data_IF_058493015736
#
_entry.id   IF_058493015736
#
_cell.length_a   1.000
_cell.length_b   1.000
_cell.length_c   1.000
_cell.angle_alpha   90.00
_cell.angle_beta   90.00
_cell.angle_gamma   90.00
#
_symmetry.space_group_name_H-M   'P 1'
#
loop_
_entity.id
_entity.type
_entity.pdbx_description
1 polymer ?
#
# COMPACT_ATOMS: atom_id res chain seq x y z
N UNK A 1 -44.95 -1.01 -29.74
CA UNK A 1 -44.46 0.16 -30.18
C UNK A 1 -43.70 -0.92 -30.99
N UNK A 2 -43.10 -1.37 -32.43
CA UNK A 2 -42.31 -1.94 -32.56
C UNK A 2 -40.94 -0.98 -33.48
N UNK A 3 -39.82 -1.28 -32.40
CA UNK A 3 -38.38 -0.64 -33.13
C UNK A 3 -38.51 -1.27 -34.65
N UNK A 4 -37.96 -0.23 -35.45
CA UNK A 4 -38.25 -0.74 -37.02
C UNK A 4 -36.62 -0.11 -37.31
N UNK A 5 -35.90 -0.13 -36.89
CA UNK A 5 -34.35 0.33 -37.03
C UNK A 5 -33.51 0.24 -36.49
N UNK A 6 -32.30 -1.09 -36.97
CA UNK A 6 -30.86 -1.52 -36.18
C UNK A 6 -29.70 -1.19 -36.94
N UNK A 7 -30.25 0.18 -38.09
CA UNK A 7 -28.68 0.68 -38.79
C UNK A 7 -28.12 1.28 -38.21
N UNK A 8 -26.58 0.49 -38.19
CA UNK A 8 -25.59 0.89 -37.34
C UNK A 8 -25.14 2.60 -38.12
N UNK A 9 -25.78 3.47 -37.04
CA UNK A 9 -25.02 4.50 -37.01
C UNK A 9 -24.09 4.62 -37.60
N UNK A 10 -22.99 5.24 -38.40
CA UNK A 10 -21.62 5.61 -38.04
C UNK A 10 -20.98 6.50 -37.02
N UNK A 11 -20.41 6.29 -36.56
CA UNK A 11 -20.07 7.43 -35.08
C UNK A 11 -19.07 8.95 -36.20
N UNK A 12 -19.81 9.95 -36.15
CA UNK A 12 -19.62 11.10 -36.27
C UNK A 12 -18.71 12.12 -35.37
N UNK A 13 -18.45 11.47 -34.31
CA UNK A 13 -17.97 12.68 -33.07
C UNK A 13 -16.50 12.87 -33.44
N UNK A 14 -16.05 13.74 -33.21
CA UNK A 14 -14.61 13.88 -32.99
C UNK A 14 -13.91 13.00 -31.90
N UNK A 15 -12.89 12.30 -32.20
CA UNK A 15 -12.00 11.67 -31.65
C UNK A 15 -11.32 12.66 -31.10
N UNK A 16 -11.60 12.59 -29.77
CA UNK A 16 -11.19 13.62 -28.31
C UNK A 16 -9.96 12.74 -28.17
N UNK A 17 -8.71 13.04 -29.16
CA UNK A 17 -7.42 12.69 -29.06
C UNK A 17 -6.57 13.06 -27.82
N UNK A 18 -7.17 13.65 -26.74
CA UNK A 18 -6.78 13.70 -25.67
C UNK A 18 -6.20 12.34 -25.13
N UNK A 19 -5.43 11.86 -24.79
CA UNK A 19 -5.12 10.95 -23.85
C UNK A 19 -5.41 11.19 -22.13
N UNK A 20 -6.77 11.43 -22.41
CA UNK A 20 -7.08 11.57 -21.03
C UNK A 20 -6.83 10.47 -20.28
N UNK A 21 -5.90 10.73 -19.06
CA UNK A 21 -5.39 9.48 -18.81
C UNK A 21 -6.19 8.16 -18.43
N UNK A 22 -5.96 7.19 -19.34
CA UNK A 22 -6.86 5.63 -18.88
C UNK A 22 -6.77 5.47 -17.57
N UNK A 23 -5.20 4.97 -17.35
CA UNK A 23 -5.42 5.24 -16.13
C UNK A 23 -6.29 5.48 -14.85
N UNK A 24 -6.23 6.75 -14.72
CA UNK A 24 -7.53 7.38 -13.99
C UNK A 24 -9.13 6.96 -14.01
N UNK A 25 -9.10 6.83 -15.48
CA UNK A 25 -10.57 6.28 -15.51
C UNK A 25 -10.72 5.09 -15.26
N UNK A 26 -9.93 4.19 -15.10
CA UNK A 26 -9.75 2.68 -14.37
C UNK A 26 -9.65 2.72 -13.17
N UNK A 27 -8.62 3.72 -12.31
CA UNK A 27 -8.40 3.73 -11.11
C UNK A 27 -9.99 3.83 -10.35
N UNK A 28 -10.34 5.01 -10.93
CA UNK A 28 -11.47 5.80 -10.79
C UNK A 28 -12.88 5.03 -10.13
N UNK A 29 -12.88 4.02 -11.40
CA UNK A 29 -13.95 2.86 -11.70
C UNK A 29 -14.06 1.87 -10.62
N UNK A 30 -12.65 1.45 -11.00
CA UNK A 30 -12.64 0.32 -9.37
C UNK A 30 -12.91 1.00 -7.98
N UNK A 31 -12.20 2.45 -8.03
CA UNK A 31 -12.32 2.51 -6.67
C UNK A 31 -13.50 2.52 -6.40
N UNK A 32 -14.78 3.30 -7.17
CA UNK A 32 -16.20 3.42 -6.80
C UNK A 32 -16.95 2.26 -6.44
N UNK A 33 -16.59 0.93 -7.43
CA UNK A 33 -17.01 -0.60 -6.97
C UNK A 33 -16.62 -0.92 -6.07
N UNK A 34 -15.54 -0.54 -5.69
CA UNK A 34 -14.76 -1.15 -4.25
C UNK A 34 -15.63 -0.38 -2.72
N UNK A 35 -15.44 0.79 -3.17
CA UNK A 35 -16.63 1.83 -2.01
C UNK A 35 -17.97 1.64 -1.83
N UNK A 36 -18.64 1.15 -3.19
CA UNK A 36 -19.86 0.64 -2.64
C UNK A 36 -19.88 -0.91 -2.18
N UNK A 37 -19.00 -1.67 -1.88
CA UNK A 37 -18.70 -3.01 -0.71
C UNK A 37 -18.72 -2.03 0.58
N UNK A 38 -19.59 -2.02 1.58
CA UNK A 38 -20.00 -1.96 2.48
C UNK A 38 -18.62 -2.39 3.65
N UNK A 39 -17.95 -4.05 2.96
CA UNK A 39 -16.54 -4.54 3.85
C UNK A 39 -15.72 -3.54 3.63
N UNK A 40 -15.32 -3.14 2.39
CA UNK A 40 -14.12 -2.34 2.46
C UNK A 40 -14.53 -0.56 2.66
N UNK A 41 -15.50 -0.29 2.58
CA UNK A 41 -15.44 1.09 3.01
C UNK A 41 -15.72 0.84 5.03
N UNK A 42 -16.10 -0.09 5.54
CA UNK A 42 -15.83 -0.32 6.73
C UNK A 42 -14.24 -0.43 7.52
N UNK A 43 -13.17 -1.13 6.61
CA UNK A 43 -11.75 -1.47 7.21
C UNK A 43 -11.27 -0.69 6.61
N UNK A 44 -11.17 0.61 5.42
CA UNK A 44 -10.97 1.59 4.96
C UNK A 44 -11.09 3.16 6.09
N UNK A 45 -12.52 2.85 6.62
CA UNK A 45 -12.98 4.02 7.40
C UNK A 45 -12.36 4.13 9.11
N UNK A 46 -13.01 3.00 9.69
CA UNK A 46 -13.44 2.05 11.26
C UNK A 46 -11.92 1.97 11.45
N UNK A 47 -11.70 0.89 11.42
CA UNK A 47 -9.96 1.23 12.19
C UNK A 47 -9.03 1.72 12.20
N UNK A 48 -8.81 2.76 11.09
CA UNK A 48 -7.68 3.82 11.05
C UNK A 48 -7.86 5.10 12.13
N UNK A 49 -9.19 5.28 11.81
CA UNK A 49 -9.80 6.30 12.43
C UNK A 49 -9.58 6.38 14.22
N UNK A 50 -10.12 4.90 14.42
CA UNK A 50 -10.03 4.37 16.18
C UNK A 50 -8.61 4.54 16.51
N UNK A 51 -7.49 4.11 15.40
CA UNK A 51 -6.31 3.73 15.70
C UNK A 51 -5.49 5.00 15.92
N UNK A 52 -6.01 6.25 14.85
CA UNK A 52 -5.96 7.60 15.10
C UNK A 52 -6.88 8.29 16.02
N UNK A 53 -7.36 7.92 16.76
CA UNK A 53 -8.35 8.55 17.95
C UNK A 53 -7.58 8.07 19.05
N UNK A 54 -7.32 6.97 19.07
CA UNK A 54 -5.93 6.34 20.62
C UNK A 54 -4.68 7.03 20.57
N UNK A 55 -4.25 6.97 19.87
CA UNK A 55 -2.66 8.21 19.32
C UNK A 55 -2.75 9.34 19.59
N UNK A 56 -3.81 10.23 19.08
CA UNK A 56 -4.27 11.53 19.22
C UNK A 56 -5.38 11.56 21.04
N UNK A 57 -5.42 11.03 21.14
CA UNK A 57 -5.63 11.26 22.82
C UNK A 57 -4.54 10.98 23.89
N UNK A 58 -3.19 10.14 23.07
CA UNK A 58 -1.66 9.69 23.66
C UNK A 58 -0.99 11.37 23.91
N UNK A 59 -1.05 11.47 22.34
CA UNK A 59 -0.61 13.02 22.17
C UNK A 59 -1.16 14.03 22.80
N UNK A 60 -2.19 14.05 23.12
CA UNK A 60 -2.82 15.07 23.91
C UNK A 60 -2.57 14.93 24.92
N UNK A 61 -2.63 13.95 26.24
CA UNK A 61 -2.32 13.37 27.60
C UNK A 61 -0.46 14.28 27.38
N UNK A 62 0.07 14.01 26.77
CA UNK A 62 1.80 14.01 26.61
C UNK A 62 1.76 15.37 26.59
N UNK A 63 1.39 16.65 26.04
CA UNK A 63 1.13 17.57 26.04
C UNK A 63 0.56 18.41 27.10
N UNK A 64 -0.70 18.32 27.28
CA UNK A 64 -0.96 18.99 28.80
C UNK A 64 -0.58 17.86 30.04
N UNK A 65 -1.27 16.93 30.25
CA UNK A 65 -0.16 16.42 31.49
C UNK A 65 1.27 15.51 31.44
N UNK A 66 2.43 16.54 31.16
CA UNK A 66 3.65 15.74 31.18
C UNK A 66 4.21 15.13 32.02
N UNK A 67 3.56 15.31 33.15
CA UNK A 67 4.14 14.77 34.78
C UNK A 67 3.71 13.28 34.82
N UNK A 68 2.55 12.91 34.05
CA UNK A 68 2.32 11.43 33.68
C UNK A 68 2.54 10.85 33.19
N UNK A 69 3.14 11.55 32.23
CA UNK A 69 3.94 10.68 30.73
C UNK A 69 5.06 10.83 30.44
N UNK A 70 5.98 10.87 31.24
CA UNK A 70 7.25 11.13 31.78
C UNK A 70 7.71 10.22 30.51
N UNK A 71 7.42 8.67 30.43
CA UNK A 71 8.12 7.66 30.10
C UNK A 71 7.95 7.83 28.17
N UNK A 72 6.70 9.07 27.88
CA UNK A 72 6.32 9.01 26.37
C UNK A 72 6.94 10.58 26.00
N UNK A 73 7.73 10.19 24.82
CA UNK A 73 8.01 11.31 24.21
C UNK A 73 7.25 11.14 22.63
N UNK A 74 7.20 12.38 22.02
CA UNK A 74 6.50 11.95 20.70
C UNK A 74 7.91 12.42 20.22
N UNK A 75 8.89 11.79 19.66
CA UNK A 75 9.82 12.33 18.80
C UNK A 75 9.83 10.99 17.23
N UNK A 76 10.51 11.33 16.84
CA UNK A 76 10.37 10.53 14.65
C UNK A 76 10.43 9.20 15.53
N UNK A 77 10.38 8.66 15.87
CA UNK A 77 10.58 7.14 16.50
C UNK A 77 8.96 7.28 16.96
N UNK A 78 8.01 8.16 17.36
CA UNK A 78 6.92 7.68 17.71
C UNK A 78 6.23 7.70 16.48
N UNK A 79 6.33 8.60 15.32
CA UNK A 79 5.90 8.56 13.76
C UNK A 79 6.08 6.89 13.36
N UNK A 80 7.26 6.92 13.08
CA UNK A 80 7.88 5.54 12.56
C UNK A 80 6.90 4.33 13.37
N UNK A 81 7.11 4.18 14.18
CA UNK A 81 6.22 3.12 15.06
C UNK A 81 4.59 3.37 14.87
N UNK A 82 4.26 4.39 14.39
CA UNK A 82 2.58 4.30 14.57
C UNK A 82 2.71 4.24 12.74
N UNK A 83 3.60 4.73 11.76
CA UNK A 83 3.40 3.70 10.32
C UNK A 83 3.62 2.15 10.71
N UNK A 84 4.37 2.10 11.20
CA UNK A 84 5.09 0.50 11.54
C UNK A 84 6.31 0.06 12.37
N UNK A 85 5.75 0.15 13.36
CA UNK A 85 6.93 -0.76 14.97
C UNK A 85 5.56 -1.60 15.53
N UNK A 86 5.66 -2.95 15.54
CA UNK A 86 4.49 -3.55 16.32
C UNK A 86 3.85 -3.88 15.21
N UNK A 87 3.95 -5.13 14.50
CA UNK A 87 2.86 -5.22 12.87
C UNK A 87 1.58 -5.52 12.99
N UNK A 88 1.37 -5.59 14.62
CA UNK A 88 0.04 -6.39 14.65
C UNK A 88 -1.14 -5.69 13.75
N UNK A 89 -1.12 -4.02 14.13
CA UNK A 89 -2.05 -3.14 13.65
C UNK A 89 -2.24 -2.75 12.41
N UNK A 90 -1.11 -2.09 12.33
CA UNK A 90 -0.83 -1.25 10.76
C UNK A 90 -1.09 -2.38 9.58
N UNK A 91 -0.34 -3.40 9.73
CA UNK A 91 0.48 -4.81 9.00
C UNK A 91 -1.02 -5.46 8.82
N UNK A 92 -1.51 -5.82 9.89
CA UNK A 92 -2.97 -6.57 9.37
C UNK A 92 -4.11 -5.88 8.67
N UNK A 93 -4.09 -4.61 8.92
CA UNK A 93 -5.33 -3.49 7.80
C UNK A 93 -4.51 -3.56 6.49
N UNK A 94 -3.21 -3.50 6.47
CA UNK A 94 -2.45 -3.73 5.00
C UNK A 94 -2.94 -5.15 4.52
N UNK A 95 -2.18 -6.51 5.07
CA UNK A 95 -2.92 -7.58 5.14
C UNK A 95 -4.50 -7.87 4.18
N UNK A 96 -5.55 -6.90 5.37
CA UNK A 96 -6.68 -7.19 5.01
C UNK A 96 -7.03 -6.54 3.73
N UNK A 97 -6.66 -5.37 2.98
CA UNK A 97 -6.80 -4.91 1.81
C UNK A 97 -6.43 -5.28 0.87
N UNK A 98 -5.12 -5.91 0.93
CA UNK A 98 -4.64 -6.91 0.03
C UNK A 98 -5.78 -8.06 -0.26
N UNK A 99 -6.06 -8.11 0.45
CA UNK A 99 -6.62 -9.82 0.33
C UNK A 99 -8.12 -9.70 -0.08
N UNK A 100 -8.69 -8.42 0.06
CA UNK A 100 -10.44 -8.10 0.00
C UNK A 100 -10.83 -7.07 -1.14
N UNK A 101 -9.45 -6.35 -1.43
CA UNK A 101 -9.63 -5.58 -2.32
C UNK A 101 -8.54 -6.17 -3.47
N UNK A 102 -6.74 -6.11 -3.12
CA UNK A 102 -6.51 -6.43 -3.95
C UNK A 102 -6.18 -8.09 -4.47
N UNK A 103 -6.45 -9.24 -4.01
CA UNK A 103 -6.68 -10.26 -4.64
C UNK A 103 -7.54 -10.35 -6.07
N UNK A 104 -8.70 -9.59 -5.83
CA UNK A 104 -9.66 -9.29 -6.77
C UNK A 104 -9.35 -9.08 -8.22
N UNK A 105 -8.60 -7.77 -8.23
CA UNK A 105 -8.29 -6.44 -9.15
C UNK A 105 -7.42 -7.28 -10.46
N UNK A 106 -6.95 -8.12 -10.48
CA UNK A 106 -6.91 -8.51 -12.20
C UNK A 106 -7.19 -10.09 -11.83
N UNK A 107 -7.62 -10.96 -10.96
CA UNK A 107 -7.88 -12.45 -10.76
C UNK A 107 -9.61 -12.24 -11.68
N UNK A 108 -10.37 -11.29 -11.62
CA UNK A 108 -11.55 -11.11 -11.95
C UNK A 108 -11.61 -10.95 -13.24
N UNK A 109 -11.06 -9.70 -13.85
CA UNK A 109 -10.36 -9.81 -15.37
C UNK A 109 -10.23 -10.91 -16.17
N UNK A 110 -9.36 -11.81 -15.61
CA UNK A 110 -8.79 -12.63 -16.14
C UNK A 110 -9.97 -13.58 -16.51
N UNK A 111 -11.31 -13.99 -15.07
CA UNK A 111 -12.11 -15.26 -15.09
C UNK A 111 -12.84 -14.86 -15.47
N UNK A 112 -13.06 -13.48 -16.20
CA UNK A 112 -14.38 -13.06 -17.45
C UNK A 112 -13.71 -12.79 -18.44
N UNK A 113 -12.48 -12.88 -19.02
CA UNK A 113 -12.09 -12.07 -20.51
C UNK A 113 -12.11 -10.89 -20.60
N UNK A 114 -12.57 -10.03 -19.79
CA UNK A 114 -12.20 -8.36 -19.40
C UNK A 114 -11.26 -8.09 -19.92
N UNK A 115 -10.14 -8.66 -19.63
CA UNK A 115 -8.49 -7.97 -20.19
C UNK A 115 -8.40 -7.64 -22.12
N UNK A 116 -9.27 -8.83 -23.16
CA UNK A 116 -9.59 -8.96 -24.34
C UNK A 116 -10.06 -7.33 -24.42
N UNK A 117 -10.66 -7.54 -23.85
CA UNK A 117 -12.30 -6.25 -23.98
C UNK A 117 -11.54 -4.77 -23.38
N UNK A 118 -10.47 -4.93 -22.65
CA UNK A 118 -9.75 -3.46 -22.25
C UNK A 118 -9.01 -3.25 -23.16
N UNK A 119 -8.31 -4.13 -23.83
CA UNK A 119 -7.24 -3.78 -24.73
C UNK A 119 -7.41 -4.16 -26.11
N UNK A 120 -8.76 -4.47 -26.71
CA UNK A 120 -9.01 -4.01 -27.61
C UNK A 120 -9.87 -2.87 -28.01
N UNK A 121 -9.77 -1.72 -26.81
CA UNK A 121 -9.65 -0.64 -26.87
C UNK A 121 -8.29 0.16 -27.19
N UNK A 122 -8.20 1.41 -27.43
CA UNK A 122 -6.74 2.08 -27.10
C UNK A 122 -6.73 2.30 -25.68
N UNK A 123 -6.06 1.31 -25.20
CA UNK A 123 -5.88 1.74 -23.66
C UNK A 123 -4.49 0.66 -23.99
N UNK A 124 -3.42 1.09 -23.61
CA UNK A 124 -1.79 0.48 -23.02
C UNK A 124 -2.52 -0.58 -22.24
N UNK A 125 -1.47 -1.77 -21.84
CA UNK A 125 -1.50 -2.64 -20.70
C UNK A 125 -1.04 -1.94 -19.96
N UNK A 126 0.41 -0.49 -20.26
CA UNK A 126 0.84 0.34 -18.98
C UNK A 126 -0.47 1.07 -18.42
N UNK A 127 -1.13 1.62 -19.11
CA UNK A 127 -2.30 2.52 -18.39
C UNK A 127 -3.25 1.56 -18.02
N UNK A 128 -3.68 0.09 -18.01
CA UNK A 128 -4.42 -0.64 -17.08
C UNK A 128 -3.64 -1.02 -15.94
N UNK A 129 -2.06 -1.48 -15.84
CA UNK A 129 -1.47 -1.63 -14.92
C UNK A 129 -1.35 -0.80 -13.55
N UNK A 130 -0.81 0.52 -14.26
CA UNK A 130 -1.00 2.01 -13.24
C UNK A 130 -2.42 2.23 -12.90
N UNK A 131 -3.45 2.30 -13.28
CA UNK A 131 -4.82 2.21 -12.95
C UNK A 131 -4.71 1.33 -11.77
N UNK A 132 -4.94 -0.40 -12.07
CA UNK A 132 -4.82 -1.38 -11.11
C UNK A 132 -3.80 -1.46 -9.80
N UNK A 133 -2.97 -0.88 -9.85
CA UNK A 133 -1.77 -0.49 -8.40
C UNK A 133 -2.15 0.92 -7.62
N UNK A 134 -2.68 1.79 -8.61
CA UNK A 134 -3.26 3.06 -8.07
C UNK A 134 -4.01 2.96 -7.07
N UNK A 135 -5.30 2.01 -7.34
CA UNK A 135 -5.91 1.83 -6.40
C UNK A 135 -5.66 0.96 -4.82
N UNK A 136 -4.77 0.42 -5.26
CA UNK A 136 -3.93 -0.55 -3.79
C UNK A 136 -3.30 0.64 -3.45
N UNK A 137 -2.37 1.72 -3.90
CA UNK A 137 -1.68 2.34 -3.54
C UNK A 137 -2.50 3.95 -2.76
N UNK A 138 -3.41 4.24 -3.28
CA UNK A 138 -4.68 4.73 -3.05
C UNK A 138 -5.29 4.90 -1.73
N UNK A 139 -5.74 3.42 -1.25
CA UNK A 139 -6.48 2.61 -0.55
C UNK A 139 -5.36 2.36 1.01
N UNK A 140 -4.23 1.98 0.49
CA UNK A 140 -3.45 1.91 1.57
C UNK A 140 -2.37 3.18 2.03
N UNK A 141 -2.94 4.46 1.57
CA UNK A 141 -2.61 5.33 1.30
C UNK A 141 -3.27 6.05 2.70
N UNK A 142 -4.49 5.90 2.36
CA UNK A 142 -5.79 6.54 3.10
C UNK A 142 -5.98 6.14 4.66
N UNK A 143 -5.00 4.82 4.88
CA UNK A 143 -4.69 3.95 6.08
C UNK A 143 -3.79 4.23 6.89
N UNK A 144 -2.11 3.98 6.09
CA UNK A 144 -1.23 4.33 6.85
C UNK A 144 -0.92 6.26 7.01
N UNK A 145 -0.51 6.88 5.96
CA UNK A 145 -0.25 7.94 5.40
C UNK A 145 -0.58 9.09 5.98
N UNK A 146 -2.37 9.16 5.52
CA UNK A 146 -2.72 10.12 5.82
C UNK A 146 -3.25 10.07 7.61
N UNK A 147 -3.29 9.09 8.23
CA UNK A 147 -3.53 9.34 9.90
C UNK A 147 -2.18 9.71 10.65
N UNK A 148 -0.95 9.12 9.81
CA UNK A 148 -0.09 9.62 10.50
C UNK A 148 0.21 11.66 10.18
N UNK A 149 0.21 11.90 8.86
CA UNK A 149 0.35 13.00 8.87
C UNK A 149 -0.68 13.70 10.05
N UNK A 150 -1.85 13.74 10.19
CA UNK A 150 -3.12 14.44 10.67
C UNK A 150 -2.30 14.05 11.91
N UNK A 151 -2.18 13.11 13.03
CA UNK A 151 -1.18 13.21 13.80
C UNK A 151 -0.40 14.25 14.03
N UNK A 152 0.74 14.03 13.35
CA UNK A 152 1.57 15.03 13.07
C UNK A 152 1.40 16.92 13.43
N UNK A 153 0.72 16.55 12.82
CA UNK A 153 -0.72 18.18 12.08
C UNK A 153 -1.15 18.48 13.97
N UNK A 154 -1.61 17.25 14.45
CA UNK A 154 -2.15 17.57 16.12
C UNK A 154 -1.24 17.63 17.08
N UNK A 155 -0.22 16.72 16.87
CA UNK A 155 1.08 17.08 17.88
C UNK A 155 1.43 19.15 17.51
N UNK A 156 1.77 19.00 16.54
CA UNK A 156 1.92 20.34 16.18
C UNK A 156 1.62 20.92 16.53
N UNK A 157 -0.20 21.66 16.58
CA UNK A 157 -0.73 22.37 16.82
C UNK A 157 -1.25 22.48 18.56
N UNK A 158 -0.67 21.30 19.46
CA UNK A 158 -0.77 21.04 20.67
C UNK A 158 0.36 21.26 21.51
N UNK A 159 1.85 21.54 20.72
CA UNK A 159 3.01 21.97 21.16
C UNK A 159 2.97 23.49 21.42
N UNK A 160 2.97 23.77 22.94
CA UNK A 160 3.27 24.92 22.97
C UNK A 160 3.92 26.53 22.32
N UNK A 161 4.55 25.90 21.63
CA UNK A 161 5.38 27.15 20.34
C UNK A 161 5.70 26.31 18.97
N UNK A 162 4.98 27.03 17.64
CA UNK A 162 5.96 26.33 16.19
C UNK A 162 6.94 26.02 16.52
N UNK A 163 7.68 25.91 17.59
CA UNK A 163 9.33 25.51 17.70
C UNK A 163 9.88 24.03 17.29
N UNK A 164 8.58 23.42 17.58
CA UNK A 164 8.35 21.62 16.96
C UNK A 164 8.63 21.65 15.44
N UNK A 165 7.13 22.18 15.02
CA UNK A 165 7.48 22.09 13.67
C UNK A 165 8.84 22.37 12.72
N UNK A 166 9.13 24.22 12.86
CA UNK A 166 10.18 23.95 12.84
C UNK A 166 11.37 23.38 12.74
N UNK A 167 11.61 23.03 13.56
CA UNK A 167 12.74 21.39 13.82
C UNK A 167 12.61 20.35 13.37
N UNK A 168 11.28 19.97 13.22
CA UNK A 168 10.66 18.73 12.52
C UNK A 168 10.15 18.35 11.66
N UNK A 169 9.92 19.93 10.29
CA UNK A 169 9.40 19.70 9.06
C UNK A 169 9.51 18.86 8.55
N UNK A 170 10.49 18.00 8.68
CA UNK A 170 11.49 16.87 7.25
C UNK A 170 10.65 15.98 8.02
N UNK A 171 10.15 15.56 8.99
CA UNK A 171 9.56 14.26 9.56
C UNK A 171 8.12 14.60 8.77
N UNK A 172 7.67 15.29 8.01
CA UNK A 172 6.12 15.07 7.37
C UNK A 172 6.64 14.50 5.76
N UNK A 173 7.99 14.48 5.15
CA UNK A 173 8.75 14.13 4.11
C UNK A 173 9.36 12.41 4.40
N UNK A 174 9.70 12.53 5.24
CA UNK A 174 9.85 10.99 5.85
C UNK A 174 8.77 10.01 6.15
N UNK A 175 7.49 10.53 6.42
CA UNK A 175 6.01 10.12 6.67
C UNK A 175 5.75 9.41 5.54
N UNK A 176 5.90 10.43 4.34
CA UNK A 176 5.30 10.31 2.88
C UNK A 176 5.97 9.28 2.21
N UNK A 177 7.48 9.29 2.08
CA UNK A 177 8.63 8.39 1.51
C UNK A 177 7.98 7.09 2.10
N UNK A 178 8.34 7.10 3.72
CA UNK A 178 8.29 5.58 4.08
C UNK A 178 6.73 5.06 3.96
N UNK A 179 5.74 5.88 4.42
CA UNK A 179 4.48 5.14 3.47
C UNK A 179 4.67 4.70 2.17
N UNK A 180 5.34 5.53 1.59
CA UNK A 180 5.47 4.79 -0.50
C UNK A 180 6.19 3.71 -0.27
N UNK A 181 7.47 3.77 0.40
CA UNK A 181 8.48 2.33 1.07
C UNK A 181 7.39 1.26 1.06
N UNK A 182 7.11 1.19 2.24
CA UNK A 182 5.64 0.14 2.37
C UNK A 182 4.59 0.04 1.52
N UNK A 183 3.76 0.61 1.16
CA UNK A 183 2.67 0.49 0.58
C UNK A 183 3.08 0.18 -1.42
N UNK A 184 3.80 0.22 -1.36
CA UNK A 184 4.52 0.24 -3.16
C UNK A 184 3.95 -1.15 -3.55
N UNK A 185 5.69 -1.80 -2.39
CA UNK A 185 5.90 -2.76 -3.23
C UNK A 185 5.06 -3.84 -2.99
N UNK A 186 3.91 -3.95 -1.84
CA UNK A 186 2.93 -4.58 -1.40
C UNK A 186 1.79 -4.65 -2.00
N UNK A 187 1.50 -3.33 -2.37
CA UNK A 187 0.73 -3.21 -4.21
C UNK A 187 0.90 -3.64 -5.09
N UNK A 188 1.74 -3.77 -5.71
CA UNK A 188 2.68 -4.47 -6.37
C UNK A 188 2.87 -5.76 -6.62
N UNK A 189 2.80 -6.58 -5.60
CA UNK A 189 3.04 -7.79 -4.54
C UNK A 189 1.61 -8.91 -4.81
N UNK A 190 0.80 -7.78 -4.48
CA UNK A 190 -1.12 -8.42 -4.43
C UNK A 190 -1.20 -8.56 -5.68
N UNK A 191 -1.25 -7.33 -6.53
CA UNK A 191 -1.41 -7.26 -7.98
C UNK A 191 -0.90 -8.06 -8.89
N UNK A 192 0.44 -8.41 -8.58
CA UNK A 192 1.01 -9.60 -9.42
C UNK A 192 0.87 -10.89 -8.74
N UNK A 193 0.65 -11.13 -7.52
CA UNK A 193 -0.17 -12.60 -7.64
C UNK A 193 -1.58 -12.75 -7.99
N UNK A 194 -2.52 -11.73 -8.51
CA UNK A 194 -3.86 -11.40 -8.80
C UNK A 194 -3.58 -11.92 -10.31
N UNK A 195 -2.38 -11.37 -10.83
CA UNK A 195 -2.64 -11.53 -12.36
C UNK A 195 -1.99 -13.06 -12.47
N UNK A 196 -2.09 -14.04 -11.42
CA UNK A 196 -0.98 -15.01 -12.19
C UNK A 196 -2.07 -16.32 -11.76
N UNK A 197 -3.78 -16.05 -11.36
CA UNK A 197 -4.44 -16.93 -11.25
C UNK A 197 -5.78 -16.36 -11.46
N UNK A 198 -7.02 -17.37 -11.94
CA UNK A 198 -7.85 -16.67 -12.23
C UNK A 198 -9.39 -16.73 -10.99
N UNK A 199 -8.46 -17.42 -9.86
CA UNK A 199 -9.16 -17.34 -8.69
C UNK A 199 -8.38 -16.77 -7.41
N UNK A 200 -9.66 -15.47 -6.59
CA UNK A 200 -9.05 -14.64 -5.82
C UNK A 200 -8.68 -14.90 -4.83
N UNK A 201 -9.28 -16.56 -4.43
CA UNK A 201 -8.28 -17.48 -3.32
C UNK A 201 -7.11 -17.37 -3.36
N UNK A 202 -6.44 -18.41 -4.36
CA UNK A 202 -5.40 -18.21 -4.21
C UNK A 202 -4.51 -17.17 -4.61
N UNK A 203 -4.79 -15.85 -5.15
CA UNK A 203 -3.85 -14.90 -4.69
C UNK A 203 -3.86 -14.35 -3.51
N UNK A 204 -4.82 -14.30 -2.63
CA UNK A 204 -4.97 -13.88 -1.34
C UNK A 204 -4.28 -15.03 -0.49
N UNK A 205 -3.98 -16.11 -0.68
CA UNK A 205 -3.30 -17.24 -0.17
C UNK A 205 -1.70 -17.10 0.26
N UNK A 206 -1.21 -16.77 -1.51
CA UNK A 206 -0.05 -16.57 -1.75
C UNK A 206 0.37 -15.14 -0.71
N UNK A 207 0.19 -14.06 -1.21
CA UNK A 207 -0.31 -12.69 -0.45
C UNK A 207 0.24 -13.11 1.28
N UNK A 208 -0.93 -13.19 1.82
CA UNK A 208 -0.96 -13.72 3.31
C UNK A 208 0.48 -14.91 3.67
N UNK A 209 0.57 -15.91 2.45
CA UNK A 209 1.91 -16.73 2.76
C UNK A 209 3.44 -15.78 3.27
N UNK A 210 3.55 -15.08 2.19
CA UNK A 210 4.61 -14.31 2.07
C UNK A 210 4.57 -13.17 3.15
N UNK A 211 3.52 -12.58 3.43
CA UNK A 211 3.26 -11.37 4.89
C UNK A 211 3.58 -12.17 5.95
N UNK A 212 3.39 -13.47 6.36
CA UNK A 212 2.98 -13.89 7.51
C UNK A 212 4.53 -15.08 7.48
N UNK A 213 4.61 -16.01 6.26
CA UNK A 213 5.91 -17.03 6.56
C UNK A 213 7.05 -16.02 6.39
N UNK A 214 7.24 -15.43 6.06
CA UNK A 214 8.97 -14.38 5.75
C UNK A 214 9.36 -13.97 7.30
N UNK A 215 8.48 -13.80 8.13
CA UNK A 215 8.57 -13.45 9.64
C UNK A 215 8.79 -14.77 10.20
N UNK A 216 7.89 -15.92 10.28
CA UNK A 216 8.20 -17.20 10.67
C UNK A 216 9.43 -17.69 10.61
N UNK A 217 9.46 -17.39 9.15
CA UNK A 217 10.95 -18.31 8.68
C UNK A 217 12.38 -16.95 9.46
N UNK A 218 12.12 -15.82 9.45
CA UNK A 218 13.06 -15.08 10.59
C UNK A 218 13.44 -15.80 11.66
N UNK A 219 11.90 -16.04 12.46
CA UNK A 219 12.15 -16.34 13.94
C UNK A 219 12.95 -17.57 13.83
N UNK A 220 12.69 -18.87 13.16
CA UNK A 220 12.83 -20.11 12.90
C UNK A 220 14.56 -19.77 13.04
N UNK A 221 14.86 -19.15 11.67
CA UNK A 221 16.90 -19.08 11.75
C UNK A 221 16.95 -18.31 12.94
N UNK A 222 16.51 -17.24 13.51
CA UNK A 222 17.16 -16.33 14.10
C UNK A 222 17.41 -17.34 15.70
N UNK A 223 16.22 -17.85 16.35
CA UNK A 223 16.37 -19.09 17.47
C UNK A 223 17.75 -20.12 16.64
N UNK A 224 17.67 -20.45 16.17
CA UNK A 224 18.88 -21.27 15.30
C UNK A 224 20.09 -21.08 15.41
N UNK A 225 20.43 -19.62 14.43
CA UNK A 225 21.87 -19.50 14.26
C UNK A 225 22.31 -18.40 16.03
N UNK A 226 21.20 -18.02 16.37
CA UNK A 226 21.55 -17.11 17.29
C UNK A 226 21.83 -15.65 16.79
N UNK A 227 22.08 -15.47 15.29
CA UNK A 227 22.22 -14.08 14.45
C UNK A 227 21.20 -13.38 14.39
N UNK A 228 21.72 -12.19 14.32
CA UNK A 228 20.61 -11.16 14.81
C UNK A 228 20.69 -10.41 12.92
N UNK A 229 21.31 -11.04 12.82
CA UNK A 229 21.23 -10.62 10.85
C UNK A 229 20.10 -11.25 10.07
N UNK A 230 19.69 -12.00 10.70
CA UNK A 230 18.16 -12.80 10.23
C UNK A 230 16.94 -12.15 9.38
N UNK A 231 16.87 -10.40 10.32
CA UNK A 231 16.31 -9.69 9.70
C UNK A 231 15.43 -9.58 8.45
N UNK A 232 16.48 -9.49 7.80
CA UNK A 232 16.91 -9.30 6.75
C UNK A 232 15.56 -10.27 5.52
N UNK A 233 15.51 -11.39 6.05
CA UNK A 233 14.62 -12.16 5.44
C UNK A 233 13.02 -12.13 5.64
N UNK A 234 12.91 -11.55 6.95
CA UNK A 234 11.43 -11.23 7.26
C UNK A 234 11.02 -9.83 6.18
N UNK A 235 10.54 -10.02 5.85
CA UNK A 235 9.60 -8.56 4.67
C UNK A 235 9.29 -7.02 5.86
N UNK A 236 9.05 -7.74 7.10
CA UNK A 236 8.42 -6.52 8.09
C UNK A 236 9.96 -5.80 8.27
N UNK A 237 10.59 -6.17 8.66
CA UNK A 237 12.36 -6.05 9.16
C UNK A 237 12.83 -5.70 7.99
N UNK A 238 12.71 -5.80 6.84
CA UNK A 238 13.34 -4.94 5.62
C UNK A 238 12.82 -3.68 5.81
N UNK A 239 11.57 -3.39 5.93
CA UNK A 239 10.42 -2.29 6.53
C UNK A 239 11.00 -1.20 7.74
N UNK A 240 11.40 -2.43 8.83
CA UNK A 240 11.74 -1.49 10.03
C UNK A 240 13.51 -0.99 9.71
N UNK A 241 14.05 -1.56 9.12
CA UNK A 241 15.20 -1.49 8.65
C UNK A 241 15.10 0.30 8.02
N UNK A 242 14.68 0.14 7.10
CA UNK A 242 14.49 1.59 6.46
C UNK A 242 13.66 2.47 6.71
N UNK A 243 12.57 2.62 7.58
CA UNK A 243 11.80 3.20 8.69
C UNK A 243 13.13 3.71 9.15
N UNK A 244 13.87 3.13 10.30
CA UNK A 244 15.29 3.54 11.36
C UNK A 244 15.72 4.37 10.57
N UNK A 245 16.43 4.00 9.06
CA UNK A 245 17.29 5.02 8.02
C UNK A 245 16.30 6.31 7.54
N UNK A 246 14.73 6.20 7.40
CA UNK A 246 14.47 7.34 6.79
C UNK A 246 14.27 8.47 8.24
N UNK A 247 13.69 7.82 9.38
CA UNK A 247 13.28 8.52 10.33
C UNK A 247 14.76 9.55 11.35
N UNK A 248 15.79 8.78 10.87
CA UNK A 248 17.45 8.81 11.25
C UNK A 248 17.20 8.26 12.48
N UNK A 249 16.72 7.56 12.92
CA UNK A 249 16.88 6.54 14.27
C UNK A 249 18.69 5.80 14.74
N UNK A 250 19.02 5.54 15.27
CA UNK A 250 19.81 4.68 16.03
C UNK A 250 19.64 2.55 15.80
N UNK A 251 20.28 2.85 14.68
CA UNK A 251 19.94 1.04 13.90
C UNK A 251 20.56 0.11 15.10
N UNK A 252 19.85 -0.57 15.97
CA UNK A 252 20.19 -1.86 16.61
C UNK A 252 20.30 -2.62 15.65
N UNK A 253 19.75 -2.76 14.40
CA UNK A 253 20.58 -4.10 13.85
C UNK A 253 21.93 -3.91 12.90
N UNK A 254 22.58 -5.11 12.90
CA UNK A 254 23.57 -4.82 12.27
C UNK A 254 23.80 -4.73 10.83
N UNK A 255 22.72 -5.02 10.35
CA UNK A 255 22.27 -4.93 9.08
C UNK A 255 22.37 -3.48 8.11
N UNK A 256 22.90 -3.30 7.35
CA UNK A 256 23.17 -2.31 6.49
C UNK A 256 21.94 -2.18 5.53
N UNK A 257 21.16 -0.90 5.90
CA UNK A 257 20.13 -0.99 5.32
C UNK A 257 20.14 -0.35 3.26
N UNK A 258 21.50 -0.70 3.49
CA UNK A 258 21.64 -0.71 1.71
C UNK A 258 20.86 -2.47 1.24
N UNK A 259 20.96 -2.84 1.88
CA UNK A 259 20.92 -4.73 1.74
C UNK A 259 19.37 -4.72 1.58
N UNK A 260 18.98 -4.05 2.81
CA UNK A 260 17.14 -4.22 2.66
C UNK A 260 16.86 -3.55 1.47
N UNK A 261 17.32 -2.25 1.09
CA UNK A 261 17.04 -1.42 0.28
C UNK A 261 17.54 -1.90 -0.99
N UNK A 262 18.49 -2.57 -1.37
CA UNK A 262 18.50 -3.79 -2.37
C UNK A 262 17.30 -4.72 -2.69
N UNK A 263 17.36 -5.65 -1.79
CA UNK A 263 15.91 -6.64 -1.20
C UNK A 263 14.51 -6.01 -1.97
N UNK A 264 14.50 -4.61 -1.66
CA UNK A 264 13.38 -4.38 -1.93
C UNK A 264 12.75 -3.98 -3.54
N UNK A 265 14.40 -2.87 -3.78
CA UNK A 265 14.13 -3.02 -5.36
C UNK A 265 14.32 -4.22 -6.53
N UNK A 266 14.92 -5.27 -6.18
CA UNK A 266 14.78 -6.82 -6.64
C UNK A 266 12.82 -6.92 -6.52
N UNK A 267 12.60 -6.94 -5.56
CA UNK A 267 11.27 -7.39 -5.59
C UNK A 267 10.16 -6.67 -6.15
N UNK A 268 10.63 -5.32 -6.66
CA UNK A 268 9.92 -4.48 -6.87
C UNK A 268 9.78 -4.96 -8.60
N UNK A 269 11.43 -4.60 -9.33
CA UNK A 269 11.48 -5.02 -10.63
C UNK A 269 11.27 -7.00 -10.93
N UNK A 270 11.16 -7.60 -10.03
CA UNK A 270 10.53 -9.00 -10.23
C UNK A 270 8.75 -8.72 -10.55
N UNK A 271 8.41 -8.28 -9.66
CA UNK A 271 6.78 -7.99 -9.79
C UNK A 271 6.31 -7.45 -10.89
N UNK A 272 7.52 -6.54 -11.85
CA UNK A 272 7.14 -5.27 -12.68
C UNK A 272 7.26 -5.94 -14.07
N UNK A 273 8.54 -6.85 -14.00
CA UNK A 273 8.85 -8.30 -14.94
C UNK A 273 7.75 -9.17 -15.36
N UNK A 274 7.15 -9.83 -13.75
CA UNK A 274 6.23 -10.97 -13.84
C UNK A 274 4.67 -9.89 -14.55
N UNK A 275 4.47 -8.96 -14.05
CA UNK A 275 2.85 -8.21 -14.79
C UNK A 275 3.19 -7.76 -15.94
N UNK A 276 4.56 -7.56 -16.55
CA UNK A 276 4.50 -7.31 -18.29
C UNK A 276 4.40 -8.60 -18.85
N UNK A 277 5.25 -9.77 -18.13
CA UNK A 277 5.10 -11.07 -18.90
C UNK A 277 3.58 -11.41 -19.19
N UNK A 278 3.18 -11.39 -18.28
CA UNK A 278 1.79 -12.42 -17.77
C UNK A 278 0.54 -11.33 -19.23
N UNK A 279 1.05 -10.28 -18.91
CA UNK A 279 -0.39 -8.86 -19.54
C UNK A 279 0.10 -8.91 -21.04
N UNK A 280 1.37 -9.12 -21.51
CA UNK A 280 1.68 -9.30 -22.85
C UNK A 280 1.60 -10.66 -23.27
N UNK A 281 1.39 -11.85 -22.66
CA UNK A 281 0.97 -12.75 -23.28
C UNK A 281 -0.94 -13.24 -23.79
N UNK A 282 -1.68 -11.75 -22.76
CA UNK A 282 -3.02 -11.76 -23.73
C UNK A 282 -3.09 -10.95 -24.83
N UNK A 283 -2.30 -10.17 -24.79
CA UNK A 283 -2.30 -9.39 -26.43
C UNK A 283 -2.11 -10.31 -27.28
N UNK A 284 -1.04 -11.08 -27.58
CA UNK A 284 -0.52 -12.27 -28.51
C UNK A 284 -1.97 -13.49 -28.66
N UNK A 285 -2.79 -13.70 -28.02
CA UNK A 285 -3.76 -14.69 -28.11
C UNK A 285 -4.92 -13.61 -28.75
N UNK A 286 -5.14 -12.87 -28.83
CA UNK A 286 -6.22 -11.99 -29.43
C UNK A 286 -5.75 -11.59 -30.68
#
# INVERSE_FOLDING_TARGET
>A
MLIHDRSYHHWNGQLKSGRVSCWIVIARTELKILAQRKFVRFIVAIPPLVYLVVHGVLVYLVNYFPESTALLTIDPEFFKQFLMRNPVFPGFFIVLIGVFSGANLISKDLRHNALSIYLSKPISWTDYLIGKISVMVFLLLMITCIPCLLLFIEHSLLSKDLGFFLQNYWILGAILVYSLVVIFPLSLLIVTFSSLTTDMRYAAVWFVSVLTGTPILQEIIEQTTRNRQTEIISIWGIFDILGIQLFGLASESKVTWIWSAAILMIMIVVCICVLRRQLRLVHVRN
#
